data_IF_647459287269
#
_entry.id   IF_647459287269
#
_cell.length_a   1.000
_cell.length_b   1.000
_cell.length_c   1.000
_cell.angle_alpha   90.00
_cell.angle_beta   90.00
_cell.angle_gamma   90.00
#
_symmetry.space_group_name_H-M   'P 1'
#
loop_
_entity.id
_entity.type
_entity.pdbx_description
1 polymer ?
#
# COMPACT_ATOMS: atom_id res chain seq x y z
N UNK A 1 -20.36 -10.98 10.12
CA UNK A 1 -19.02 -12.12 10.59
C UNK A 1 -17.97 -10.81 9.25
N UNK A 2 -17.41 -10.30 10.12
CA UNK A 2 -16.57 -9.01 9.51
C UNK A 2 -15.36 -9.72 9.46
N UNK A 3 -14.61 -9.54 8.26
CA UNK A 3 -13.10 -10.12 8.10
C UNK A 3 -12.15 -8.60 8.32
N UNK A 4 -11.55 -8.45 9.07
CA UNK A 4 -10.18 -7.36 9.18
C UNK A 4 -9.26 -7.46 9.32
N UNK A 5 -7.93 -7.08 8.18
CA UNK A 5 -6.70 -7.71 8.93
C UNK A 5 -6.28 -6.27 8.47
N UNK A 6 -4.79 -5.93 9.26
CA UNK A 6 -4.26 -4.60 9.14
C UNK A 6 -2.89 -4.85 8.22
N UNK A 7 -2.51 -5.74 8.11
CA UNK A 7 -1.26 -6.19 7.23
C UNK A 7 -0.87 -6.52 5.83
N UNK A 8 -1.14 -5.84 4.65
CA UNK A 8 -1.31 -6.54 3.65
C UNK A 8 -0.98 -8.18 3.31
N UNK A 9 0.30 -8.75 3.70
CA UNK A 9 0.48 -10.21 3.88
C UNK A 9 -0.42 -10.58 4.28
N UNK A 10 -0.92 -10.36 5.83
CA UNK A 10 -2.21 -11.26 5.83
C UNK A 10 -3.74 -11.55 4.78
N UNK A 11 -3.76 -9.76 4.35
CA UNK A 11 -4.99 -9.85 3.60
C UNK A 11 -4.88 -10.74 2.53
N UNK A 12 -3.11 -10.76 1.86
CA UNK A 12 -3.27 -11.41 0.54
C UNK A 12 -3.25 -13.24 0.88
N UNK A 13 -2.68 -13.95 2.06
CA UNK A 13 -2.84 -14.88 2.54
C UNK A 13 -4.06 -15.21 2.82
N UNK A 14 -5.13 -14.48 3.29
CA UNK A 14 -6.58 -14.78 3.21
C UNK A 14 -7.73 -15.06 1.71
N UNK A 15 -7.29 -13.81 1.16
CA UNK A 15 -7.43 -14.21 -0.43
C UNK A 15 -6.98 -15.48 -0.98
N UNK A 16 -5.96 -15.89 -0.91
CA UNK A 16 -5.48 -16.81 -1.23
C UNK A 16 -5.91 -18.14 -0.63
N UNK A 17 -6.82 -18.29 0.68
CA UNK A 17 -6.64 -19.70 0.98
C UNK A 17 -8.50 -19.03 0.79
N UNK A 18 -8.91 -18.18 -0.25
CA UNK A 18 -10.10 -18.50 -0.68
C UNK A 18 -11.25 -17.69 0.08
N UNK A 19 -10.94 -16.54 1.45
CA UNK A 19 -11.68 -15.77 2.22
C UNK A 19 -11.55 -14.92 1.47
N UNK A 20 -12.84 -14.56 0.54
CA UNK A 20 -13.25 -13.33 -0.24
C UNK A 20 -12.20 -12.67 -0.93
N UNK A 21 -12.58 -11.26 -1.32
CA UNK A 21 -11.60 -10.28 -1.98
C UNK A 21 -10.68 -9.36 -1.27
N UNK A 22 -10.08 -8.49 -1.19
CA UNK A 22 -9.60 -7.47 -0.60
C UNK A 22 -9.53 -6.17 -1.84
N UNK A 23 -9.40 -5.10 -1.50
CA UNK A 23 -9.15 -3.69 -1.82
C UNK A 23 -7.45 -3.59 -1.00
N UNK A 24 -6.70 -3.31 -1.90
CA UNK A 24 -4.90 -2.87 -1.85
C UNK A 24 -4.18 -1.70 -2.33
N UNK A 25 -3.90 -0.96 -2.17
CA UNK A 25 -2.85 0.24 -2.15
C UNK A 25 -2.11 -0.40 -3.13
N UNK A 26 -1.48 0.06 -4.46
CA UNK A 26 -0.58 -0.34 -5.51
C UNK A 26 0.71 0.34 -4.96
N UNK A 27 1.77 0.20 -4.86
CA UNK A 27 2.46 -1.27 -5.60
C UNK A 27 2.03 -2.11 -4.05
N UNK A 28 1.75 -3.20 -4.50
CA UNK A 28 1.43 -4.51 -3.28
C UNK A 28 2.95 -5.22 -3.44
N UNK A 29 3.14 -5.68 -2.03
CA UNK A 29 4.50 -6.83 -2.48
C UNK A 29 4.59 -7.94 -3.00
N UNK A 30 5.27 -8.83 -4.02
CA UNK A 30 5.32 -9.81 -4.48
C UNK A 30 4.76 -10.89 -3.68
N UNK A 31 3.61 -11.46 -4.33
CA UNK A 31 2.64 -12.18 -3.74
C UNK A 31 3.54 -13.71 -4.78
N UNK A 32 3.05 -14.78 -4.21
CA UNK A 32 3.07 -15.96 -5.35
C UNK A 32 2.07 -15.81 -6.51
N UNK A 33 2.28 -15.65 -7.56
CA UNK A 33 1.81 -15.07 -8.70
C UNK A 33 0.04 -16.23 -8.95
N UNK A 34 0.31 -17.49 -8.65
CA UNK A 34 -0.43 -19.04 -8.60
C UNK A 34 -1.21 -18.21 -7.67
N UNK A 35 -1.14 -17.69 -6.29
CA UNK A 35 -2.19 -17.74 -5.38
C UNK A 35 -3.14 -17.07 -5.53
N UNK A 36 -3.04 -15.44 -5.87
CA UNK A 36 -3.99 -14.48 -6.50
C UNK A 36 -3.80 -13.64 -7.36
N UNK A 37 -4.45 -13.14 -7.75
CA UNK A 37 -5.04 -11.96 -9.13
C UNK A 37 -5.26 -10.93 -8.55
N UNK A 38 -4.37 -9.85 -8.71
CA UNK A 38 -4.44 -8.30 -8.75
C UNK A 38 -5.06 -8.06 -10.14
N UNK A 39 -6.01 -7.13 -10.02
CA UNK A 39 -6.71 -6.57 -10.81
C UNK A 39 -6.99 -4.93 -10.91
N UNK A 40 -6.40 -4.35 -11.55
CA UNK A 40 -6.18 -2.00 -11.20
C UNK A 40 -7.70 -2.00 -11.12
N UNK A 41 -8.14 -1.50 -10.33
CA UNK A 41 -9.75 -0.67 -10.38
C UNK A 41 -9.19 0.68 -11.85
N UNK A 42 -10.45 0.21 -12.52
CA UNK A 42 -10.32 1.44 -13.67
C UNK A 42 -11.25 2.27 -13.50
N UNK A 43 -12.24 2.81 -12.43
CA UNK A 43 -13.20 3.27 -11.92
C UNK A 43 -12.63 5.64 -11.69
N UNK A 44 -13.83 6.12 -11.83
CA UNK A 44 -13.15 7.36 -11.52
C UNK A 44 -13.24 7.59 -10.26
N UNK A 45 -11.77 7.24 -9.20
CA UNK A 45 -11.24 6.74 -8.26
C UNK A 45 -10.41 8.11 -7.66
N UNK A 46 -10.57 8.56 -6.43
CA UNK A 46 -10.13 9.75 -5.37
C UNK A 46 -8.59 9.35 -5.62
N UNK A 47 -7.20 9.82 -5.88
CA UNK A 47 -5.95 10.03 -5.73
C UNK A 47 -5.31 9.53 -4.48
N UNK A 48 -4.85 8.58 -3.97
CA UNK A 48 -4.32 8.23 -2.70
C UNK A 48 -2.57 8.61 -2.93
N UNK A 49 -2.72 9.87 -2.40
CA UNK A 49 -1.24 10.46 -2.22
C UNK A 49 0.10 9.51 -1.11
N UNK A 50 1.03 9.43 -1.81
CA UNK A 50 1.91 9.25 -0.88
C UNK A 50 2.47 10.62 -0.44
N UNK A 51 2.57 10.76 1.18
CA UNK A 51 3.00 11.97 1.72
C UNK A 51 3.76 11.76 2.71
N UNK A 52 4.69 12.62 2.64
CA UNK A 52 5.80 12.66 3.88
C UNK A 52 5.42 13.87 4.84
N UNK A 53 6.14 13.76 5.95
CA UNK A 53 5.50 14.57 7.31
C UNK A 53 6.95 15.26 8.12
N UNK A 54 7.33 16.25 8.07
CA UNK A 54 8.82 16.57 9.00
C UNK A 54 8.54 17.44 9.78
N UNK A 55 9.14 17.68 10.89
CA UNK A 55 9.05 18.98 12.01
C UNK A 55 9.67 20.29 10.73
N UNK A 56 8.92 21.57 10.86
CA UNK A 56 9.50 22.59 10.23
C UNK A 56 10.79 23.01 10.89
N UNK A 57 11.07 22.40 12.46
CA UNK A 57 12.56 22.81 12.81
C UNK A 57 13.51 22.18 12.49
N UNK A 58 13.15 20.99 11.75
CA UNK A 58 14.31 19.87 11.02
C UNK A 58 15.56 20.83 10.68
N UNK A 59 16.74 21.27 10.88
CA UNK A 59 17.76 21.66 10.34
C UNK A 59 18.73 20.39 9.29
N UNK A 60 18.47 19.44 9.26
CA UNK A 60 19.33 18.30 8.96
C UNK A 60 19.85 18.18 7.43
N UNK A 61 20.68 18.57 7.00
CA UNK A 61 21.07 18.83 5.82
C UNK A 61 20.82 17.27 4.58
N UNK A 62 20.85 16.21 5.56
CA UNK A 62 20.27 15.03 5.01
C UNK A 62 18.50 15.20 4.72
N UNK A 63 17.70 15.86 5.33
CA UNK A 63 16.78 16.04 5.14
C UNK A 63 16.36 16.83 3.91
N UNK A 64 17.00 18.02 3.71
CA UNK A 64 17.29 19.10 2.61
C UNK A 64 17.40 17.92 1.31
N UNK A 65 18.72 17.16 1.37
CA UNK A 65 18.54 16.18 -0.02
C UNK A 65 17.78 15.16 0.11
N UNK A 66 17.15 14.83 1.07
CA UNK A 66 16.27 13.81 0.68
C UNK A 66 14.44 14.31 -0.33
N UNK A 67 14.64 15.71 0.41
CA UNK A 67 13.62 16.27 -0.31
C UNK A 67 13.98 16.65 -1.90
N UNK A 68 15.39 16.68 -2.02
CA UNK A 68 15.77 17.02 -3.40
C UNK A 68 15.16 15.84 -4.19
N UNK A 69 15.01 14.65 -3.52
CA UNK A 69 14.91 13.26 -4.18
C UNK A 69 13.38 12.44 -4.62
N UNK A 70 12.56 13.46 -4.02
CA UNK A 70 11.36 12.88 -4.11
C UNK A 70 10.31 13.48 -4.62
#
# INVERSE_FOLDING_TARGET
>A
MEQEAADVQTIVSLVAAGLGVSLLISPTPPSNPDSVVYRELSDDLPPWPLSVAWSPDNRSPVLARFLEMV
#
